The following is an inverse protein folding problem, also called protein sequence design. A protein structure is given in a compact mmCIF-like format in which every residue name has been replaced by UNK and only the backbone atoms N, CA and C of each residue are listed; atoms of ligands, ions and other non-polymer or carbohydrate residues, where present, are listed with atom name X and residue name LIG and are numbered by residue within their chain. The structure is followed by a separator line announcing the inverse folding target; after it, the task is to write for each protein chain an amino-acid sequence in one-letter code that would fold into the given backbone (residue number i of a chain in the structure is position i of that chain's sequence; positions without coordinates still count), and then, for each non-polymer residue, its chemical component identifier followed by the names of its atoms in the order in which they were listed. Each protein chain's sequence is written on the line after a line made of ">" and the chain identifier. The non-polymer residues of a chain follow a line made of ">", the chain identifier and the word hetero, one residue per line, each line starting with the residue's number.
data_IF_384584356924
#
_entry.id   IF_384584356924
#
_cell.length_a   1.000
_cell.length_b   1.000
_cell.length_c   1.000
_cell.angle_alpha   90.00
_cell.angle_beta   90.00
_cell.angle_gamma   90.00
#
_symmetry.space_group_name_H-M   'P 1'
#
loop_
_entity.id
_entity.type
_entity.pdbx_description
1 polymer ?
#
# COMPACT_ATOMS: atom_id res chain seq x y z
N UNK A 1 -12.04 3.83 -12.64
CA UNK A 1 -12.61 3.71 -11.12
C UNK A 1 -11.68 3.65 -10.68
N UNK A 2 -11.08 4.77 -9.75
CA UNK A 2 -10.69 4.36 -8.52
C UNK A 2 -11.28 4.70 -7.30
N UNK A 3 -10.96 3.73 -6.16
CA UNK A 3 -11.50 4.56 -4.89
C UNK A 3 -12.91 4.05 -4.57
N UNK A 4 -13.44 2.89 -4.95
CA UNK A 4 -14.88 3.01 -5.14
C UNK A 4 -15.52 2.46 -3.61
N UNK A 5 -16.64 3.19 -3.49
CA UNK A 5 -16.95 3.09 -1.88
C UNK A 5 -18.13 2.67 -1.94
N UNK A 6 -18.86 2.78 -2.64
CA UNK A 6 -20.24 2.05 -2.84
C UNK A 6 -20.58 1.40 -4.03
N UNK A 7 -21.61 0.30 -3.85
CA UNK A 7 -22.27 -0.21 -4.65
C UNK A 7 -23.59 0.42 -5.96
N UNK A 8 -24.04 1.71 -4.93
CA UNK A 8 -24.72 2.98 -5.94
C UNK A 8 -23.95 3.52 -6.45
N UNK A 9 -22.38 3.73 -6.61
CA UNK A 9 -21.77 4.52 -7.65
C UNK A 9 -21.53 3.54 -8.44
N UNK A 10 -21.11 2.43 -8.60
CA UNK A 10 -21.14 1.92 -9.83
C UNK A 10 -22.28 1.64 -10.20
N UNK A 11 -23.32 1.05 -9.63
CA UNK A 11 -24.73 1.22 -10.24
C UNK A 11 -25.37 2.18 -11.24
N UNK A 12 -25.24 4.02 -10.84
CA UNK A 12 -24.83 5.13 -11.73
C UNK A 12 -24.58 5.03 -12.86
N UNK A 13 -23.14 4.55 -12.53
CA UNK A 13 -22.25 4.53 -13.92
C UNK A 13 -22.25 3.64 -14.65
N UNK A 14 -22.69 2.47 -14.24
CA UNK A 14 -22.93 1.32 -15.74
C UNK A 14 -24.06 1.47 -16.50
N UNK A 15 -25.21 2.35 -15.82
CA UNK A 15 -26.42 2.85 -16.92
C UNK A 15 -26.01 3.93 -17.92
N UNK A 16 -24.49 4.49 -17.76
CA UNK A 16 -24.29 5.56 -18.90
C UNK A 16 -23.12 4.85 -19.87
N UNK A 17 -22.42 3.76 -19.39
CA UNK A 17 -21.47 3.04 -20.28
C UNK A 17 -22.22 1.88 -21.18
N UNK A 18 -22.00 2.40 -22.58
CA UNK A 18 -22.87 1.69 -23.55
C UNK A 18 -22.45 0.33 -23.84
N UNK A 19 -23.17 -0.40 -23.64
CA UNK A 19 -22.48 -2.37 -24.07
C UNK A 19 -22.92 -1.98 -25.41
N UNK A 20 -21.97 -1.98 -26.48
CA UNK A 20 -21.43 -2.27 -27.77
C UNK A 20 -20.60 -2.95 -27.91
N UNK A 21 -20.74 -4.36 -26.94
CA UNK A 21 -19.96 -5.62 -27.06
C UNK A 21 -18.56 -5.38 -27.92
N UNK A 22 -18.19 -4.07 -28.07
CA UNK A 22 -16.61 -4.09 -28.56
C UNK A 22 -15.58 -4.13 -27.62
N UNK A 23 -15.58 -4.99 -26.76
CA UNK A 23 -14.59 -4.85 -25.88
C UNK A 23 -13.78 -4.57 -24.98
N UNK A 24 -14.86 -2.93 -24.39
CA UNK A 24 -14.39 -2.28 -23.48
C UNK A 24 -14.09 -2.90 -22.55
N UNK A 25 -13.02 -2.94 -21.46
CA UNK A 25 -12.79 -3.00 -20.23
C UNK A 25 -12.86 -1.44 -19.13
N UNK A 26 -13.58 -2.22 -17.59
CA UNK A 26 -13.19 -1.19 -16.33
C UNK A 26 -12.46 -1.93 -15.43
N UNK A 27 -11.45 -1.15 -15.46
CA UNK A 27 -10.43 -1.58 -14.04
C UNK A 27 -11.33 -0.45 -13.13
N UNK A 28 -11.78 -0.94 -11.67
CA UNK A 28 -12.53 -0.77 -10.96
C UNK A 28 -11.13 -1.07 -9.50
N UNK A 29 -11.05 -0.06 -8.56
CA UNK A 29 -10.23 -0.53 -7.58
C UNK A 29 -11.00 -0.03 -5.99
N UNK A 30 -11.28 -0.98 -5.31
CA UNK A 30 -11.70 -0.35 -3.93
C UNK A 30 -11.40 -1.11 -2.50
N UNK A 31 -11.47 -0.41 -1.38
CA UNK A 31 -11.05 -0.68 -0.23
C UNK A 31 -12.07 -1.47 0.83
N UNK A 32 -13.23 -1.36 0.27
CA UNK A 32 -14.80 -1.48 1.10
C UNK A 32 -14.98 -3.33 -0.11
N UNK A 33 -15.15 -4.24 0.51
CA UNK A 33 -15.08 -5.56 -0.10
C UNK A 33 -16.48 -5.54 -0.51
N UNK A 34 -17.37 -5.00 0.44
CA UNK A 34 -18.91 -4.78 0.45
C UNK A 34 -19.28 -4.10 -0.69
N UNK A 35 -18.60 -2.86 -1.07
CA UNK A 35 -18.89 -1.83 -1.88
C UNK A 35 -18.80 -2.27 -3.66
N UNK A 36 -17.90 -4.23 -3.62
CA UNK A 36 -17.29 -4.56 -4.92
C UNK A 36 -18.26 -6.05 -5.27
N UNK A 37 -19.15 -6.21 -3.82
CA UNK A 37 -19.53 -8.01 -3.74
C UNK A 37 -20.75 -8.09 -5.04
N UNK A 38 -21.16 -7.32 -5.66
CA UNK A 38 -22.24 -7.63 -6.30
C UNK A 38 -21.88 -7.21 -7.74
N UNK A 39 -20.53 -6.35 -7.80
CA UNK A 39 -20.15 -6.18 -9.48
C UNK A 39 -19.67 -7.61 -10.14
N UNK A 40 -20.28 -7.24 -10.97
CA UNK A 40 -20.42 -8.67 -12.04
C UNK A 40 -18.97 -8.62 -13.00
N UNK A 41 -18.43 -9.08 -12.20
CA UNK A 41 -16.89 -8.98 -12.61
C UNK A 41 -16.30 -10.44 -12.91
N UNK A 42 -15.11 -10.47 -14.21
CA UNK A 42 -14.53 -11.64 -14.77
C UNK A 42 -13.33 -11.48 -13.90
N UNK A 43 -12.55 -10.93 -13.21
CA UNK A 43 -11.46 -10.80 -12.92
C UNK A 43 -11.50 -10.07 -11.60
N UNK A 44 -11.03 -11.07 -10.64
CA UNK A 44 -10.38 -10.22 -8.94
C UNK A 44 -9.67 -10.42 -8.47
N UNK A 45 -8.25 -9.28 -8.44
CA UNK A 45 -7.13 -9.31 -8.44
C UNK A 45 -7.32 -8.46 -6.35
N UNK A 46 -7.15 -9.43 -5.38
CA UNK A 46 -6.77 -9.11 -4.51
C UNK A 46 -5.28 -8.50 -4.06
N UNK A 47 -4.58 -7.14 -3.40
CA UNK A 47 -3.25 -7.06 -3.44
C UNK A 47 -3.07 -7.49 -2.36
N UNK A 48 -2.21 -8.30 -2.31
CA UNK A 48 -1.41 -8.71 -1.05
C UNK A 48 -0.17 -8.16 -0.40
N UNK A 49 0.02 -8.59 0.58
CA UNK A 49 1.27 -7.93 1.44
C UNK A 49 2.42 -8.00 0.96
N UNK A 50 3.35 -7.06 0.76
CA UNK A 50 4.32 -7.76 0.44
C UNK A 50 5.51 -8.84 1.13
N UNK A 51 5.94 -9.61 1.12
CA UNK A 51 6.78 -10.48 1.67
C UNK A 51 8.07 -10.27 2.45
N UNK A 52 8.55 -10.44 3.14
CA UNK A 52 9.54 -9.51 4.32
C UNK A 52 10.70 -9.99 3.04
N UNK A 53 10.99 -10.95 2.44
CA UNK A 53 12.36 -10.43 1.35
C UNK A 53 12.04 -9.63 0.22
N UNK A 54 10.37 -9.46 -0.13
CA UNK A 54 10.05 -8.21 -0.65
C UNK A 54 9.89 -6.62 -0.43
N UNK A 55 9.84 -6.69 0.47
CA UNK A 55 9.87 -5.49 1.65
C UNK A 55 11.21 -5.12 1.92
N UNK A 56 12.23 -5.64 2.23
CA UNK A 56 13.86 -5.73 2.00
C UNK A 56 14.05 -5.03 0.75
N UNK A 57 13.33 -6.14 -0.80
CA UNK A 57 13.95 -5.67 -1.93
C UNK A 57 13.57 -4.23 -2.16
N UNK A 58 12.20 -3.62 -2.01
CA UNK A 58 11.51 -2.49 -2.26
C UNK A 58 12.32 -1.59 -1.22
N UNK A 59 12.91 -1.82 -0.38
CA UNK A 59 13.52 -0.74 0.77
C UNK A 59 15.07 -0.19 -0.03
N UNK A 60 15.61 -1.53 -0.04
CA UNK A 60 16.92 -1.31 -1.13
C UNK A 60 16.93 -0.44 -2.14
N UNK A 61 15.69 -0.77 -3.40
CA UNK A 61 15.60 -0.66 -4.62
C UNK A 61 15.28 1.41 -4.47
N UNK A 62 14.85 1.70 -3.01
CA UNK A 62 14.52 3.27 -2.94
C UNK A 62 15.07 3.73 -2.44
N UNK A 63 16.32 3.28 -1.55
CA UNK A 63 17.73 3.53 -0.71
C UNK A 63 18.65 3.61 -2.12
N UNK A 64 18.09 3.76 -3.14
CA UNK A 64 19.50 3.70 -3.89
C UNK A 64 20.56 2.90 -3.88
N UNK A 65 20.80 1.90 -2.91
CA UNK A 65 21.71 0.84 -2.26
C UNK A 65 21.75 1.27 -0.77
N UNK A 66 22.01 0.09 0.15
CA UNK A 66 21.85 0.61 1.55
C UNK A 66 23.59 0.04 1.68
N UNK A 67 24.19 0.55 2.81
CA UNK A 67 25.32 0.36 2.66
C UNK A 67 25.14 -0.90 3.70
N UNK A 68 26.17 -1.91 3.72
CA UNK A 68 26.54 -2.75 4.28
C UNK A 68 26.68 -3.21 5.61
N UNK A 69 26.48 -2.28 6.35
CA UNK A 69 26.83 -1.96 8.05
C UNK A 69 25.49 -1.39 7.91
N UNK A 70 24.67 -1.60 7.66
CA UNK A 70 23.26 -0.77 8.03
C UNK A 70 22.19 -1.90 7.58
N UNK A 71 22.97 -2.81 6.46
CA UNK A 71 21.79 -4.19 5.97
C UNK A 71 20.83 -4.77 6.95
N UNK A 72 21.78 -5.02 7.53
CA UNK A 72 20.86 -5.75 8.75
C UNK A 72 19.51 -4.76 9.41
N UNK A 73 19.42 -3.57 10.04
CA UNK A 73 19.14 -3.03 10.87
C UNK A 73 17.57 -2.13 9.52
N UNK A 74 18.17 -2.34 8.02
CA UNK A 74 17.31 -2.40 7.06
C UNK A 74 16.40 -3.13 6.87
N UNK A 75 16.56 -4.42 7.32
CA UNK A 75 15.94 -5.91 7.28
C UNK A 75 15.19 -5.61 8.57
N UNK A 76 15.38 -5.35 9.47
CA UNK A 76 14.60 -5.50 10.28
C UNK A 76 13.29 -3.77 10.48
N UNK A 77 13.67 -3.00 9.70
CA UNK A 77 12.87 -1.85 9.34
C UNK A 77 11.65 -2.12 8.24
N UNK A 78 12.56 -3.02 7.10
CA UNK A 78 11.79 -3.43 6.30
C UNK A 78 10.26 -4.53 6.92
N UNK A 79 10.97 -5.43 7.48
CA UNK A 79 10.26 -6.51 8.35
C UNK A 79 9.11 -5.70 9.47
N UNK A 80 9.36 -4.84 10.31
CA UNK A 80 8.72 -4.14 10.71
C UNK A 80 7.53 -3.35 10.04
N UNK A 81 7.58 -2.56 8.75
CA UNK A 81 6.49 -2.06 7.92
C UNK A 81 5.73 -3.50 7.55
N UNK A 82 5.67 -4.78 7.50
CA UNK A 82 5.12 -6.09 7.61
C UNK A 82 4.41 -6.17 6.47
N UNK A 83 5.14 -5.50 5.28
CA UNK A 83 4.80 -5.87 4.04
C UNK A 83 3.71 -4.72 3.21
N UNK A 84 3.52 -3.29 3.86
CA UNK A 84 3.08 -2.51 3.11
C UNK A 84 3.96 -2.16 2.37
N UNK A 85 3.74 -1.92 1.12
CA UNK A 85 4.53 -1.01 0.56
C UNK A 85 4.50 0.54 0.69
N UNK A 86 3.62 1.05 0.88
CA UNK A 86 3.60 2.80 1.18
C UNK A 86 4.29 2.90 2.69
N UNK A 87 4.09 2.03 3.60
CA UNK A 87 4.64 1.93 4.84
C UNK A 87 6.48 2.00 4.45
N UNK A 88 6.86 0.83 4.28
CA UNK A 88 8.31 0.93 3.97
C UNK A 88 8.98 2.11 2.20
N UNK A 89 7.99 2.56 2.04
CA UNK A 89 8.42 4.17 0.93
C UNK A 89 8.72 5.32 2.14
N UNK A 90 7.68 5.37 2.87
CA UNK A 90 7.44 6.20 4.04
C UNK A 90 8.74 6.31 4.71
N UNK A 91 8.71 5.51 5.10
CA UNK A 91 10.24 5.11 5.88
C UNK A 91 11.83 5.14 5.38
N UNK A 92 11.53 5.08 3.94
CA UNK A 92 12.74 5.05 3.59
C UNK A 92 13.46 6.66 3.07
N UNK A 93 11.92 7.12 2.65
CA UNK A 93 12.12 8.61 2.53
C UNK A 93 12.63 9.21 3.82
N UNK A 94 12.25 9.24 5.03
CA UNK A 94 13.24 9.13 6.25
C UNK A 94 14.66 8.49 6.36
N UNK A 95 14.64 7.18 5.60
CA UNK A 95 16.36 7.00 6.05
C UNK A 95 17.11 7.73 5.21
N UNK A 96 17.12 8.56 3.81
CA UNK A 96 17.43 9.02 2.89
C UNK A 96 17.85 10.73 3.63
N UNK A 97 17.20 11.03 5.06
CA UNK A 97 17.28 12.51 5.03
C UNK A 97 18.25 12.27 6.51
N UNK A 98 18.09 11.24 6.74
CA UNK A 98 19.09 10.85 8.16
C UNK A 98 20.43 10.63 7.91
N UNK A 99 21.27 10.98 9.06
CA UNK A 99 22.89 10.13 8.73
C UNK A 99 23.02 8.47 8.41
N UNK A 100 23.83 8.22 8.00
CA UNK A 100 23.67 6.64 7.26
C UNK A 100 24.59 5.89 9.12
N UNK A 101 24.47 6.48 9.75
CA UNK A 101 24.94 6.05 11.29
C UNK A 101 24.11 4.71 11.72
N UNK A 102 24.89 4.01 12.13
CA UNK A 102 24.01 2.22 13.01
C UNK A 102 22.87 3.39 14.04
N UNK A 103 22.68 4.28 14.68
CA UNK A 103 22.38 4.72 15.63
C UNK A 103 21.15 5.65 15.71
N UNK A 104 21.46 6.27 14.39
CA UNK A 104 20.35 6.84 13.78
C UNK A 104 19.18 5.72 12.91
N UNK A 105 19.86 4.77 12.62
CA UNK A 105 19.26 3.97 11.93
C UNK A 105 18.23 2.98 13.17
N UNK A 106 18.87 2.51 14.31
CA UNK A 106 18.16 1.75 15.08
C UNK A 106 17.06 2.82 15.96
N UNK A 107 17.58 4.41 15.88
CA UNK A 107 16.46 5.36 16.30
C UNK A 107 15.37 5.03 15.40
N UNK A 108 15.15 5.16 14.30
CA UNK A 108 13.95 4.98 12.95
C UNK A 108 13.58 3.54 13.39
N UNK A 109 14.41 2.53 13.57
CA UNK A 109 14.05 1.11 13.81
C UNK A 109 12.95 0.74 14.86
N UNK A 110 13.52 1.56 16.23
CA UNK A 110 12.91 1.75 17.49
C UNK A 110 11.56 2.45 17.29
N UNK A 111 11.49 3.66 17.14
CA UNK A 111 10.10 4.13 16.40
C UNK A 111 9.17 3.59 15.05
N UNK A 112 9.63 3.22 14.34
CA UNK A 112 8.47 2.30 13.56
C UNK A 112 7.86 0.95 14.42
N UNK A 113 8.25 0.88 15.65
CA UNK A 113 8.04 -0.36 16.60
C UNK A 113 7.21 0.18 17.75
N UNK A 114 7.66 1.15 17.94
CA UNK A 114 6.38 1.51 19.01
C UNK A 114 5.48 3.03 18.53
N UNK A 115 4.42 2.68 18.38
CA UNK A 115 3.32 3.68 17.68
C UNK A 115 3.41 4.93 18.29
N UNK A 116 4.32 5.34 18.90
CA UNK A 116 5.29 6.45 19.55
C UNK A 116 5.94 7.07 18.27
N UNK A 117 5.61 7.91 17.40
CA UNK A 117 6.90 8.38 16.57
C UNK A 117 7.20 9.94 16.79
N UNK A 118 8.67 10.17 16.92
CA UNK A 118 8.97 11.36 16.96
C UNK A 118 8.30 12.58 16.29
N UNK A 119 7.97 13.23 17.10
CA UNK A 119 6.69 14.60 16.32
C UNK A 119 7.30 15.56 15.81
N UNK A 120 9.11 15.85 15.54
CA UNK A 120 9.96 16.21 14.55
C UNK A 120 10.64 15.80 12.96
N UNK A 121 10.08 14.81 13.03
CA UNK A 121 9.54 14.81 11.31
C UNK A 121 8.25 14.32 11.02
N UNK A 122 8.12 15.07 9.92
CA UNK A 122 6.21 15.01 9.39
C UNK A 122 6.16 14.09 8.43
N UNK A 123 7.24 13.58 7.75
CA UNK A 123 6.64 12.82 7.01
C UNK A 123 6.72 10.97 7.90
N UNK A 124 7.40 11.00 9.18
CA UNK A 124 6.73 9.85 10.17
C UNK A 124 5.52 9.99 10.33
N UNK A 125 4.65 11.62 10.51
CA UNK A 125 2.81 11.55 11.44
C UNK A 125 2.29 10.53 10.24
N UNK A 126 2.48 10.53 9.20
CA UNK A 126 1.74 9.86 8.04
C UNK A 126 1.55 8.31 8.33
N UNK A 127 3.08 7.76 9.05
CA UNK A 127 2.83 6.40 9.21
C UNK A 127 2.57 6.05 9.91
N UNK A 128 1.95 6.61 11.12
CA UNK A 128 1.15 6.40 12.44
C UNK A 128 -0.43 6.03 11.63
N UNK A 129 -0.64 7.27 11.06
CA UNK A 129 -2.22 7.42 10.08
C UNK A 129 -1.70 5.67 9.15
N UNK A 130 -1.30 5.77 8.55
CA UNK A 130 -0.95 3.90 7.61
C UNK A 130 -1.06 3.12 8.89
N UNK A 131 -0.42 2.51 10.11
CA UNK A 131 -0.64 2.03 10.99
C UNK A 131 -2.00 1.34 11.39
N UNK A 132 -2.32 2.98 11.92
CA UNK A 132 -4.13 2.52 12.11
C UNK A 132 -4.96 2.64 10.73
N UNK A 133 -4.82 2.62 9.99
CA UNK A 133 -5.43 2.41 8.67
C UNK A 133 -5.78 0.66 8.55
N UNK A 134 -4.29 -0.01 8.79
CA UNK A 134 -3.97 -1.43 8.92
C UNK A 134 -5.02 -2.12 9.83
N UNK A 135 -4.70 -1.58 11.22
CA UNK A 135 -5.74 -2.15 12.31
C UNK A 135 -7.20 -2.34 11.87
N UNK A 136 -8.19 -1.25 10.79
CA UNK A 136 -9.02 -1.32 9.70
C UNK A 136 -9.06 -2.25 9.31
N UNK A 137 -7.96 -2.92 8.71
CA UNK A 137 -8.57 -4.41 8.09
C UNK A 137 -8.59 -3.90 6.00
N UNK A 138 -8.49 -2.65 5.39
CA UNK A 138 -9.02 -2.29 4.68
C UNK A 138 -7.49 -2.78 3.66
N UNK A 139 -7.77 -4.18 3.06
CA UNK A 139 -6.88 -4.64 2.08
C UNK A 139 -7.53 -4.16 1.09
N UNK A 140 -6.39 -3.50 -0.63
CA UNK A 140 -7.62 -2.69 -1.53
C UNK A 140 -7.31 -4.41 -1.99
N UNK A 141 -8.81 -3.84 -2.61
CA UNK A 141 -9.34 -5.50 -3.53
C UNK A 141 -9.15 -4.26 -5.09
N UNK A 142 -8.52 -4.78 -5.83
CA UNK A 142 -8.28 -4.75 -7.12
C UNK A 142 -9.37 -5.15 -8.16
N UNK A 143 -10.47 -4.79 -9.00
CA UNK A 143 -11.37 -5.55 -10.19
C UNK A 143 -11.21 -5.31 -11.54
N UNK A 144 -10.65 -6.06 -12.20
CA UNK A 144 -10.85 -6.06 -13.72
C UNK A 144 -12.29 -6.59 -14.21
N UNK A 145 -13.04 -5.73 -14.15
CA UNK A 145 -14.50 -6.51 -14.57
C UNK A 145 -14.62 -5.90 -16.28
N UNK A 146 -14.22 -7.15 -16.88
CA UNK A 146 -14.12 -7.37 -18.48
C UNK A 146 -15.54 -8.44 -19.15
N UNK A 147 -16.22 -7.98 -18.34
CA UNK A 147 -17.57 -9.42 -18.59
C UNK A 147 -18.94 -7.95 -18.81
N UNK A 148 -19.00 -6.71 -18.07
CA UNK A 148 -20.21 -5.84 -18.08
C UNK A 148 -20.41 -5.41 -19.30
N UNK A 149 -19.89 -5.84 -20.47
CA UNK A 149 -20.51 -5.65 -22.08
C UNK A 149 -20.22 -6.76 -22.72
N UNK A 150 -21.30 -7.97 -22.89
CA UNK A 150 -21.50 -8.63 -23.51
C UNK A 150 -22.11 -9.13 -24.42
#
# INVERSE_FOLDING_TARGET
>A
MDDMWSIEAWNKLKRIIPDDKMGSRILLTSRETNAIKDVDCNIVHRMTLLSENESWDLLQKKQQICPLHLAEIGKQIAKRCKGLPLAIVVVTGVLLKISNTVESWKAIEESVCSHVMDNQNPCLKDYAGFMSWREKGHLIEQLVCSSCFR
#
